data_IF_384883279195
#
_entry.id   IF_384883279195
#
_cell.length_a   1.000
_cell.length_b   1.000
_cell.length_c   1.000
_cell.angle_alpha   90.00
_cell.angle_beta   90.00
_cell.angle_gamma   90.00
#
_symmetry.space_group_name_H-M   'P 1'
#
loop_
_entity.id
_entity.type
_entity.pdbx_description
1 polymer ?
#
# COMPACT_ATOMS: atom_id res chain seq x y z
N UNK A 1 -15.23 -7.41 0.98
CA UNK A 1 -14.86 -6.02 2.42
C UNK A 1 -14.18 -5.04 1.14
N UNK A 2 -14.47 -3.55 1.92
CA UNK A 2 -13.82 -2.76 1.29
C UNK A 2 -12.54 -2.08 2.25
N UNK A 3 -11.57 -1.93 1.61
CA UNK A 3 -10.15 -2.11 2.24
C UNK A 3 -9.47 -0.78 1.92
N UNK A 4 -8.93 0.35 2.58
CA UNK A 4 -8.26 0.98 2.20
C UNK A 4 -6.98 1.19 2.76
N UNK A 5 -6.16 1.69 1.76
CA UNK A 5 -4.50 1.91 1.96
C UNK A 5 -4.00 3.38 2.09
N UNK A 6 -4.04 3.59 2.98
CA UNK A 6 -3.15 5.06 2.97
C UNK A 6 -1.84 4.81 2.81
N UNK A 7 -0.93 4.82 1.77
CA UNK A 7 0.55 3.99 1.51
C UNK A 7 0.38 3.34 0.51
N UNK A 8 0.76 3.26 -0.82
CA UNK A 8 0.73 2.51 -1.91
C UNK A 8 2.22 2.44 -2.46
N UNK A 9 2.88 2.68 -1.59
CA UNK A 9 4.44 2.07 -2.24
C UNK A 9 4.70 0.81 -2.01
N UNK A 10 6.28 0.83 -1.66
CA UNK A 10 6.79 -0.61 -1.52
C UNK A 10 6.35 -1.94 -0.82
N UNK A 11 5.29 -1.08 0.86
CA UNK A 11 4.97 -2.05 0.85
C UNK A 11 3.02 -1.75 0.95
N UNK A 12 2.89 -1.31 0.42
CA UNK A 12 1.06 -1.08 0.73
C UNK A 12 0.70 -1.51 -0.45
N UNK A 13 1.28 -1.16 -2.01
CA UNK A 13 0.99 -1.65 -3.16
C UNK A 13 0.89 -3.50 -3.14
N UNK A 14 2.09 -4.03 -2.73
CA UNK A 14 1.85 -5.23 -3.00
C UNK A 14 1.51 -6.12 -2.06
N UNK A 15 0.88 -5.69 -0.92
CA UNK A 15 -0.72 -6.00 0.15
C UNK A 15 -1.81 -5.65 -0.20
N UNK A 16 -1.38 -5.04 -0.85
CA UNK A 16 -3.31 -3.85 -1.64
C UNK A 16 -3.55 -5.08 -2.82
N UNK A 17 -2.30 -5.37 -3.75
CA UNK A 17 -3.09 -6.26 -4.59
C UNK A 17 -3.05 -7.56 -4.18
N UNK A 18 -2.62 -8.02 -3.20
CA UNK A 18 -2.96 -9.36 -2.78
C UNK A 18 -4.34 -9.72 -1.90
N UNK A 19 -4.64 -8.61 -1.39
CA UNK A 19 -5.93 -8.06 -0.72
C UNK A 19 -7.26 -8.59 -1.73
N UNK A 20 -6.70 -7.67 -3.11
CA UNK A 20 -7.86 -7.55 -3.97
C UNK A 20 -7.91 -8.83 -4.94
N UNK A 21 -6.78 -9.62 -4.93
CA UNK A 21 -6.98 -10.60 -5.50
C UNK A 21 -7.50 -12.12 -4.80
N UNK A 22 -7.94 -11.64 -3.61
CA UNK A 22 -9.31 -12.31 -2.96
C UNK A 22 -10.35 -11.96 -3.00
N UNK A 23 -10.67 -10.88 -3.89
CA UNK A 23 -12.45 -10.58 -3.76
C UNK A 23 -12.38 -9.41 -3.42
N UNK A 24 -11.44 -8.66 -2.61
CA UNK A 24 -11.92 -7.51 -2.08
C UNK A 24 -11.83 -6.33 -2.52
N UNK A 25 -12.28 -5.20 -2.47
CA UNK A 25 -12.10 -3.86 -2.89
C UNK A 25 -11.55 -2.83 -2.66
N UNK A 26 -10.84 -2.25 -3.06
CA UNK A 26 -9.30 -1.53 -2.64
C UNK A 26 -9.74 0.26 -2.66
N UNK A 27 -9.60 0.63 -1.96
CA UNK A 27 -9.24 1.91 -2.05
C UNK A 27 -7.99 2.20 -1.19
N UNK A 28 -7.15 3.27 -2.30
CA UNK A 28 -6.12 3.59 -1.74
C UNK A 28 -5.42 4.93 -2.36
N UNK A 29 -4.79 5.57 -1.42
CA UNK A 29 -3.91 7.18 -1.75
C UNK A 29 -2.68 7.40 -1.61
N UNK A 30 -2.21 7.85 -1.93
CA UNK A 30 -0.22 7.84 -1.54
C UNK A 30 0.04 9.39 -1.43
N UNK A 31 0.84 9.97 -0.79
CA UNK A 31 1.00 11.88 -1.00
C UNK A 31 1.78 11.73 -2.21
N UNK A 32 2.70 10.12 -2.60
CA UNK A 32 3.56 10.80 -3.61
C UNK A 32 2.54 10.54 -5.20
N UNK A 33 2.68 11.62 -5.94
CA UNK A 33 2.36 11.64 -7.42
C UNK A 33 2.85 10.63 -7.97
N UNK A 34 3.72 10.57 -8.15
CA UNK A 34 4.62 9.26 -8.98
C UNK A 34 3.92 8.07 -8.79
N UNK A 35 3.84 7.78 -7.44
CA UNK A 35 3.29 6.83 -6.87
C UNK A 35 2.16 6.19 -7.55
N UNK A 36 1.07 7.39 -7.36
CA UNK A 36 -0.19 7.12 -7.74
C UNK A 36 -0.42 7.18 -9.51
N UNK A 37 0.85 8.09 -10.26
CA UNK A 37 0.90 7.89 -11.39
C UNK A 37 1.06 6.27 -11.82
N UNK A 38 2.21 5.88 -11.33
CA UNK A 38 2.55 4.50 -11.40
C UNK A 38 1.25 3.46 -11.35
N UNK A 39 0.64 3.66 -10.40
CA UNK A 39 -0.34 2.43 -10.65
C UNK A 39 -1.15 2.95 -11.44
N UNK A 40 -2.09 4.18 -11.84
CA UNK A 40 -2.56 4.44 -13.16
C UNK A 40 -2.03 3.92 -14.13
N UNK A 41 -0.62 3.78 -14.68
CA UNK A 41 0.29 3.04 -15.64
C UNK A 41 0.55 2.06 -15.90
N UNK A 42 0.35 1.21 -14.47
CA UNK A 42 0.35 -0.28 -14.61
C UNK A 42 1.59 -0.46 -14.53
N UNK A 43 2.46 0.53 -14.35
CA UNK A 43 4.05 0.31 -13.42
C UNK A 43 4.46 0.17 -12.08
N UNK A 44 5.02 -0.61 -12.25
CA UNK A 44 6.40 -0.91 -11.04
C UNK A 44 7.06 -0.03 -11.25
N UNK A 45 7.67 0.37 -9.69
CA UNK A 45 8.87 0.83 -9.47
C UNK A 45 10.07 -0.11 -9.29
N UNK A 46 9.45 -1.14 -9.12
CA UNK A 46 10.08 -2.27 -8.31
C UNK A 46 9.77 -3.58 -9.11
N UNK A 47 11.03 -4.85 -9.45
CA UNK A 47 10.61 -6.10 -10.13
C UNK A 47 9.95 -6.88 -9.06
N UNK A 48 8.55 -7.20 -9.67
CA UNK A 48 7.77 -8.34 -8.67
C UNK A 48 6.92 -9.21 -9.70
N UNK A 49 7.09 -10.05 -10.23
CA UNK A 49 7.03 -10.41 -11.22
C UNK A 49 4.89 -10.82 -10.80
N UNK A 50 5.05 -11.42 -9.86
CA UNK A 50 3.54 -11.51 -9.00
C UNK A 50 2.98 -10.53 -9.34
N UNK A 51 3.40 -9.14 -8.65
CA UNK A 51 2.66 -7.99 -8.27
C UNK A 51 2.51 -7.55 -9.98
N UNK A 52 3.20 -7.39 -10.59
CA UNK A 52 2.85 -6.87 -12.31
C UNK A 52 1.72 -7.88 -12.71
N UNK A 53 1.59 -8.42 -12.67
CA UNK A 53 0.51 -9.61 -12.92
C UNK A 53 -0.35 -9.01 -12.83
N UNK A 54 -0.55 -9.05 -11.07
CA UNK A 54 -1.95 -8.52 -10.29
C UNK A 54 -1.94 -6.99 -10.78
N UNK A 55 -0.71 -6.17 -10.80
CA UNK A 55 -1.54 -4.66 -11.30
C UNK A 55 -1.72 -4.31 -12.48
N UNK A 56 -1.52 -5.37 -13.53
CA UNK A 56 -2.33 -5.15 -14.78
C UNK A 56 -3.83 -5.58 -14.75
N UNK A 57 -4.39 -6.28 -13.70
CA UNK A 57 -5.59 -6.48 -13.61
C UNK A 57 -6.28 -5.96 -12.77
N UNK A 58 -5.67 -5.14 -11.62
CA UNK A 58 -6.02 -4.52 -10.68
C UNK A 58 -7.08 -3.28 -11.14
N UNK A 59 -8.26 -2.90 -10.16
CA UNK A 59 -9.03 -2.15 -10.27
C UNK A 59 -9.19 -1.20 -8.77
N UNK A 60 -7.92 -1.40 -8.48
CA UNK A 60 -7.75 0.05 -7.38
C UNK A 60 -8.05 0.99 -7.50
N UNK A 61 -9.16 1.84 -6.41
CA UNK A 61 -9.87 3.02 -6.96
C UNK A 61 -8.65 4.19 -6.62
N UNK A 62 -8.09 4.59 -6.81
CA UNK A 62 -7.74 5.92 -5.97
C UNK A 62 -8.22 7.06 -5.64
N UNK A 63 -8.24 7.02 -4.17
CA UNK A 63 -9.34 8.54 -3.95
C UNK A 63 -8.77 9.04 -2.95
N UNK A 64 -9.20 10.58 -2.97
CA UNK A 64 -8.47 11.07 -2.11
C UNK A 64 -9.38 11.02 -0.43
N UNK A 65 -8.20 11.12 0.49
CA UNK A 65 -7.59 10.46 1.87
C UNK A 65 -9.59 10.39 2.27
N UNK A 66 -10.46 11.93 2.40
CA UNK A 66 -11.98 11.44 3.03
C UNK A 66 -12.69 10.93 2.17
N UNK A 67 -12.79 9.86 0.89
CA UNK A 67 -13.14 8.86 0.23
C UNK A 67 -13.34 7.84 0.90
N UNK A 68 -11.50 7.58 0.98
CA UNK A 68 -11.09 6.59 1.36
C UNK A 68 -11.38 6.21 3.26
N UNK A 69 -11.84 7.03 3.72
CA UNK A 69 -11.84 6.65 4.90
C UNK A 69 -13.36 6.68 4.74
N UNK A 70 -13.88 7.34 3.75
CA UNK A 70 -16.05 6.96 4.54
C UNK A 70 -16.28 5.38 3.83
N UNK A 71 -15.26 5.09 2.70
CA UNK A 71 -15.86 3.59 1.83
C UNK A 71 -15.22 2.15 2.35
N UNK A 72 -13.98 2.68 3.27
CA UNK A 72 -13.42 1.74 3.99
C UNK A 72 -13.87 0.92 5.12
N UNK A 73 -13.90 -0.15 4.90
CA UNK A 73 -13.77 -0.95 6.41
C UNK A 73 -13.07 -1.08 7.34
N UNK A 74 -12.24 -1.11 6.82
CA UNK A 74 -10.50 -1.53 7.31
C UNK A 74 -9.68 -0.70 6.88
N UNK A 75 -8.45 0.17 7.48
CA UNK A 75 -7.69 0.85 6.61
C UNK A 75 -6.47 0.63 7.37
N UNK A 76 -5.54 0.11 6.07
CA UNK A 76 -3.91 -0.10 6.60
C UNK A 76 -2.98 1.39 6.54
N UNK A 77 -1.98 1.91 7.13
CA UNK A 77 -1.53 2.47 6.77
C UNK A 77 0.26 2.04 7.25
N UNK A 78 0.39 1.56 5.91
CA UNK A 78 2.05 0.70 5.98
C UNK A 78 2.89 1.68 5.79
N UNK A 79 3.30 1.55 7.18
CA UNK A 79 4.65 2.07 7.74
C UNK A 79 5.91 1.52 7.35
N UNK A 80 7.05 2.65 6.47
CA UNK A 80 8.40 2.20 6.43
C UNK A 80 9.35 3.31 7.20
N UNK A 81 9.79 2.17 8.40
CA UNK A 81 10.26 3.02 9.14
C UNK A 81 11.97 3.20 9.13
N UNK A 82 12.91 4.26 8.66
CA UNK A 82 14.28 4.25 7.94
C UNK A 82 14.75 3.20 9.33
N UNK A 83 15.96 2.49 8.45
CA UNK A 83 16.68 1.72 9.77
C UNK A 83 17.83 2.35 10.15
N UNK A 84 17.84 2.73 11.41
CA UNK A 84 18.90 3.59 11.68
C UNK A 84 19.72 2.31 12.93
N UNK A 85 21.05 2.49 13.31
CA UNK A 85 21.67 2.00 14.29
C UNK A 85 21.08 1.99 15.78
N UNK A 86 21.16 2.86 16.05
CA UNK A 86 20.63 3.64 17.36
C UNK A 86 19.52 3.62 17.44
N UNK A 87 18.62 3.59 16.74
CA UNK A 87 16.79 3.49 16.26
C UNK A 87 16.83 1.73 16.91
N UNK A 88 17.52 1.19 16.39
CA UNK A 88 17.82 -0.31 16.43
C UNK A 88 17.97 -1.16 18.20
N UNK A 89 18.76 -0.10 18.19
CA UNK A 89 19.25 -0.17 19.57
C UNK A 89 18.01 0.15 20.90
N UNK A 90 17.22 1.26 20.75
CA UNK A 90 16.18 1.41 21.10
C UNK A 90 14.94 0.08 21.01
N UNK A 91 14.63 -0.25 20.08
CA UNK A 91 13.86 -1.20 19.32
C UNK A 91 13.84 -2.02 19.76
N UNK A 92 15.13 -2.86 21.26
CA UNK A 92 15.65 -3.86 20.92
C UNK A 92 15.45 -4.13 22.60
N UNK A 93 14.88 -3.10 23.13
CA UNK A 93 14.69 -2.84 24.41
C UNK A 93 13.92 -4.03 24.72
N UNK A 94 13.97 -4.42 26.49
CA UNK A 94 13.36 -5.70 26.28
C UNK A 94 11.57 -5.58 26.56
N UNK A 95 11.18 -4.57 26.19
CA UNK A 95 9.95 -4.79 26.12
C UNK A 95 9.36 -5.91 24.70
N UNK A 96 10.65 -6.02 24.01
CA UNK A 96 9.79 -7.05 22.46
C UNK A 96 9.76 -7.99 23.10
#
# INVERSE_FOLDING_TARGET
MKVGFLGLGKLGLPSALAIESKGHTIYGYDISTKVLQDIKNKQLSYKEKWADELLNKSKINIVEIPNLVKNSEIIFVPIQTPHQKEYEGITRLPND
#
